data_IF_781827964156
#
_entry.id   IF_781827964156
#
_cell.length_a   1.000
_cell.length_b   1.000
_cell.length_c   1.000
_cell.angle_alpha   90.00
_cell.angle_beta   90.00
_cell.angle_gamma   90.00
#
_symmetry.space_group_name_H-M   'P 1'
#
loop_
_entity.id
_entity.type
_entity.pdbx_description
1 polymer ?
#
# COMPACT_ATOMS: atom_id res chain seq x y z
N UNK A 1 -13.42 6.99 5.78
CA UNK A 1 -11.81 6.94 6.55
C UNK A 1 -11.41 5.71 6.49
N UNK A 2 -10.62 5.00 4.81
CA UNK A 2 -10.35 4.12 4.26
C UNK A 2 -8.91 3.40 5.39
N UNK A 3 -8.69 4.24 6.67
CA UNK A 3 -7.70 3.65 7.56
C UNK A 3 -8.52 2.77 8.66
N UNK A 4 -9.98 2.40 8.42
CA UNK A 4 -10.75 1.48 9.61
C UNK A 4 -10.20 0.01 9.67
N UNK A 5 -9.54 -0.85 10.92
CA UNK A 5 -9.16 -2.03 10.44
C UNK A 5 -10.85 -3.15 11.09
N UNK A 6 -10.90 -4.83 10.11
CA UNK A 6 -11.92 -5.03 10.89
C UNK A 6 -12.64 -5.59 9.19
N UNK A 7 -12.77 -4.78 8.03
CA UNK A 7 -13.20 -5.03 7.41
C UNK A 7 -13.30 -6.63 6.16
N UNK A 8 -13.87 -6.83 5.86
CA UNK A 8 -13.86 -8.08 4.71
C UNK A 8 -12.93 -8.27 3.48
N UNK A 9 -13.08 -6.71 2.97
CA UNK A 9 -12.50 -6.47 1.73
C UNK A 9 -12.06 -4.70 1.78
N UNK A 10 -10.64 -4.33 1.42
CA UNK A 10 -10.50 -2.95 1.48
C UNK A 10 -9.89 -2.40 0.11
N UNK A 11 -9.99 -1.25 -0.54
CA UNK A 11 -9.87 -0.95 -1.61
C UNK A 11 -8.42 0.21 -1.18
N UNK A 12 -7.18 -0.10 -1.38
CA UNK A 12 -6.23 0.73 -1.25
C UNK A 12 -5.59 1.38 -2.64
N UNK A 13 -5.35 2.74 -2.27
CA UNK A 13 -4.52 3.38 -3.48
C UNK A 13 -3.26 3.40 -2.74
N UNK A 14 -1.91 3.67 -3.82
CA UNK A 14 -0.87 4.12 -3.20
C UNK A 14 -0.63 4.72 -2.02
N UNK A 15 -1.37 6.05 -2.30
CA UNK A 15 -1.12 6.98 -0.76
C UNK A 15 -1.69 6.18 0.49
N UNK A 16 -3.04 5.37 0.26
CA UNK A 16 -3.96 4.82 1.46
C UNK A 16 -2.85 3.63 2.21
N UNK A 17 -1.57 2.67 1.53
CA UNK A 17 -0.69 1.94 1.84
C UNK A 17 0.31 2.26 1.94
N UNK A 18 0.91 3.64 1.65
CA UNK A 18 1.57 4.67 2.29
C UNK A 18 1.84 4.95 3.70
N UNK A 19 0.58 5.68 3.93
CA UNK A 19 0.24 6.05 5.26
C UNK A 19 -0.20 5.46 6.29
N UNK A 20 -0.60 3.75 5.57
CA UNK A 20 -0.74 2.40 6.90
C UNK A 20 0.95 2.47 7.16
N UNK A 21 1.33 2.46 6.32
CA UNK A 21 2.82 1.95 5.86
C UNK A 21 3.61 2.66 7.47
N UNK A 22 3.78 4.28 6.94
CA UNK A 22 4.00 4.90 8.29
C UNK A 22 3.62 4.94 9.70
N UNK A 23 2.18 4.43 9.53
CA UNK A 23 1.46 4.66 11.14
C UNK A 23 2.01 3.26 11.60
N UNK A 24 2.58 2.75 11.08
CA UNK A 24 3.35 0.82 11.51
C UNK A 24 4.56 0.73 11.26
N UNK A 25 5.30 1.79 12.07
CA UNK A 25 7.39 1.28 12.29
C UNK A 25 7.85 0.64 10.91
N UNK A 26 6.67 1.24 9.55
CA UNK A 26 7.45 0.61 8.43
C UNK A 26 7.69 1.90 7.79
N UNK A 27 8.76 2.15 6.68
CA UNK A 27 9.71 3.18 6.18
C UNK A 27 9.18 2.65 4.16
N UNK A 28 8.31 3.02 3.38
CA UNK A 28 8.05 2.57 2.16
C UNK A 28 9.04 3.03 1.10
N UNK A 29 9.93 1.96 0.46
CA UNK A 29 11.40 2.38 0.30
C UNK A 29 11.14 2.17 -1.54
N UNK A 30 9.70 1.11 -2.27
CA UNK A 30 9.40 1.20 -3.32
C UNK A 30 7.76 0.91 -3.72
N UNK A 31 7.33 1.24 -4.80
CA UNK A 31 6.38 0.68 -5.19
C UNK A 31 6.29 0.38 -6.64
N UNK A 32 5.45 -0.79 -7.00
CA UNK A 32 5.08 -1.48 -8.22
C UNK A 32 4.15 -1.95 -8.41
N UNK A 33 3.62 -1.66 -9.45
CA UNK A 33 2.46 -2.49 -10.39
C UNK A 33 2.33 -3.17 -11.02
N UNK A 34 1.35 -4.53 -11.36
CA UNK A 34 1.61 -5.90 -12.18
C UNK A 34 0.20 -6.20 -13.33
N UNK A 35 0.18 -6.72 -14.33
CA UNK A 35 -0.05 -7.11 -14.78
C UNK A 35 -0.47 -6.46 -16.28
N UNK A 36 -1.31 -5.20 -16.04
CA UNK A 36 -1.35 -4.42 -17.79
C UNK A 36 -0.73 -3.45 -18.07
N UNK A 37 -1.12 -2.35 -18.27
CA UNK A 37 -0.46 -0.98 -18.47
C UNK A 37 -0.13 -0.35 -17.04
N UNK A 38 1.03 0.54 -16.91
CA UNK A 38 1.08 1.75 -16.11
C UNK A 38 -0.27 2.04 -15.94
N UNK A 39 -0.61 2.45 -14.28
CA UNK A 39 -1.56 2.97 -14.02
C UNK A 39 -3.10 1.95 -14.19
N UNK A 40 -2.99 0.83 -14.74
CA UNK A 40 -4.16 0.00 -14.95
C UNK A 40 -3.78 -1.60 -14.33
N UNK A 41 -3.08 -1.21 -13.39
CA UNK A 41 -2.81 -2.20 -12.91
C UNK A 41 -3.38 -3.13 -12.19
N UNK A 42 -3.43 -4.54 -12.20
CA UNK A 42 -4.34 -5.92 -11.36
C UNK A 42 -3.60 -5.83 -10.24
N UNK A 43 -2.97 -5.14 -10.07
CA UNK A 43 -2.15 -5.76 -8.61
C UNK A 43 -0.87 -4.68 -8.25
N UNK A 44 -1.28 -4.32 -7.20
CA UNK A 44 0.06 -3.30 -6.50
C UNK A 44 0.72 -4.19 -5.37
N UNK A 45 2.21 -3.62 -5.35
CA UNK A 45 3.54 -3.95 -4.77
C UNK A 45 3.93 -2.70 -4.15
N UNK A 46 3.69 -3.22 -2.46
CA UNK A 46 4.84 -1.91 -1.86
C UNK A 46 6.04 -2.66 -1.08
N UNK A 47 7.09 -2.54 -1.32
CA UNK A 47 8.15 -2.73 -0.60
C UNK A 47 8.59 -1.85 0.46
N UNK A 48 8.27 -1.93 1.71
CA UNK A 48 8.92 -0.83 3.04
C UNK A 48 10.11 -1.67 4.01
N UNK A 49 10.87 -1.37 5.19
CA UNK A 49 11.76 -1.26 5.37
C UNK A 49 11.10 -1.37 7.04
N UNK A 50 11.57 -2.25 7.76
CA UNK A 50 11.05 -1.73 9.73
C UNK A 50 12.09 -0.41 9.71
N UNK A 51 11.31 0.76 10.34
CA UNK A 51 11.83 1.54 11.27
C UNK A 51 12.53 1.17 12.28
N UNK A 52 13.90 1.43 12.48
CA UNK A 52 14.70 1.04 14.00
C UNK A 52 14.33 1.88 15.10
#
# INVERSE_FOLDING_TARGET
NPVWEGGHIKFFSKKTLYTMLDDTSFKPISFSGSGRLPYLWKSMAVVAQKKG
#
